data_IF_829597341254
#
_entry.id   IF_829597341254
#
_cell.length_a   1.000
_cell.length_b   1.000
_cell.length_c   1.000
_cell.angle_alpha   90.00
_cell.angle_beta   90.00
_cell.angle_gamma   90.00
#
_symmetry.space_group_name_H-M   'P 1'
#
loop_
_entity.id
_entity.type
_entity.pdbx_description
1 polymer ?
#
# COMPACT_ATOMS: atom_id res chain seq x y z
N UNK A 1 -9.89 16.82 24.22
CA UNK A 1 -10.72 15.50 24.29
C UNK A 1 -11.26 15.13 22.78
N UNK A 2 -10.55 15.05 21.22
CA UNK A 2 -11.04 14.81 20.38
C UNK A 2 -11.27 13.42 20.11
N UNK A 3 -12.10 12.44 20.53
CA UNK A 3 -12.10 11.58 19.42
C UNK A 3 -12.64 11.91 18.25
N UNK A 4 -11.60 11.87 17.69
CA UNK A 4 -11.84 11.37 15.97
C UNK A 4 -12.14 9.79 15.88
N UNK A 5 -14.14 10.34 15.03
CA UNK A 5 -14.25 9.20 14.19
C UNK A 5 -14.60 7.82 14.24
N UNK A 6 -15.15 6.59 14.71
CA UNK A 6 -15.23 5.89 14.51
C UNK A 6 -14.99 6.07 12.72
N UNK A 7 -14.21 5.18 12.39
CA UNK A 7 -14.40 4.64 10.82
C UNK A 7 -15.65 3.84 10.78
N UNK A 8 -16.30 3.95 9.61
CA UNK A 8 -17.40 3.36 9.93
C UNK A 8 -16.37 1.70 8.45
N UNK A 9 -16.80 0.78 9.70
CA UNK A 9 -16.71 -0.55 9.15
C UNK A 9 -17.88 -0.99 8.13
N UNK A 10 -17.60 -0.18 6.28
CA UNK A 10 -18.35 -0.72 5.37
C UNK A 10 -17.52 -2.19 5.30
N UNK A 11 -18.41 -3.10 4.76
CA UNK A 11 -18.36 -4.09 4.56
C UNK A 11 -17.65 -4.82 3.38
N UNK A 12 -17.17 -3.37 2.31
CA UNK A 12 -16.16 -3.56 1.78
C UNK A 12 -14.85 -3.73 2.23
N UNK A 13 -14.71 -3.84 3.07
CA UNK A 13 -13.50 -3.80 3.93
C UNK A 13 -12.43 -5.22 3.40
N UNK A 14 -12.70 -5.98 3.38
CA UNK A 14 -11.94 -7.08 2.78
C UNK A 14 -11.30 -7.17 1.94
N UNK A 15 -9.68 -7.14 2.22
CA UNK A 15 -8.93 -7.21 0.88
C UNK A 15 -9.18 -8.21 0.12
N UNK A 16 -9.25 -8.56 -1.29
CA UNK A 16 -9.43 -9.64 -2.00
C UNK A 16 -7.50 -10.37 -1.99
N UNK A 17 -6.58 -9.55 -1.84
CA UNK A 17 -5.64 -10.16 -1.47
C UNK A 17 -4.50 -9.32 -0.57
N UNK A 18 -3.72 -9.83 -0.17
CA UNK A 18 -2.59 -8.98 1.07
C UNK A 18 -1.05 -9.84 1.09
N UNK A 19 -0.31 -9.01 0.66
CA UNK A 19 0.76 -9.26 0.95
C UNK A 19 1.57 -8.16 2.11
N UNK A 20 2.24 -9.16 2.98
CA UNK A 20 3.08 -8.25 4.25
C UNK A 20 4.56 -8.21 3.78
N UNK A 21 5.26 -7.16 4.32
CA UNK A 21 6.83 -6.88 4.04
C UNK A 21 7.04 -6.04 5.63
N UNK A 22 7.70 -7.13 6.10
CA UNK A 22 8.47 -6.82 7.58
C UNK A 22 9.77 -5.95 6.92
N UNK A 23 10.08 -4.92 7.50
CA UNK A 23 11.34 -4.07 7.16
C UNK A 23 11.91 -3.59 8.81
N UNK A 24 12.32 -3.82 9.56
CA UNK A 24 13.51 -3.48 10.83
C UNK A 24 12.30 -2.97 11.88
N UNK A 25 12.18 -1.48 11.90
CA UNK A 25 11.02 -0.64 12.45
C UNK A 25 9.66 -0.66 11.79
N UNK A 26 9.53 -0.75 10.50
CA UNK A 26 8.48 -0.16 9.93
C UNK A 26 7.81 -1.55 9.07
N UNK A 27 6.52 -1.70 8.82
CA UNK A 27 5.74 -2.75 8.43
C UNK A 27 4.65 -2.19 7.32
N UNK A 28 5.16 -2.90 5.93
CA UNK A 28 4.65 -2.79 4.55
C UNK A 28 3.13 -3.70 4.40
N UNK A 29 1.97 -2.90 4.35
CA UNK A 29 0.63 -3.82 3.99
C UNK A 29 0.12 -3.71 2.59
N UNK A 30 0.33 -4.26 1.69
CA UNK A 30 -0.02 -4.11 0.46
C UNK A 30 -1.54 -4.83 0.38
N UNK A 31 -2.54 -4.41 -0.23
CA UNK A 31 -3.86 -4.59 -0.17
C UNK A 31 -4.47 -4.09 -1.39
N UNK A 32 -4.88 -5.60 -2.06
CA UNK A 32 -5.30 -5.52 -3.49
C UNK A 32 -7.37 -5.56 -2.78
N UNK A 33 -7.38 -4.05 -3.52
CA UNK A 33 -9.24 -3.95 -2.56
C UNK A 33 -9.99 -3.71 -4.67
N UNK A 34 -11.31 -3.48 -4.20
CA UNK A 34 -12.45 -3.40 -5.46
C UNK A 34 -13.39 -2.60 -4.84
N UNK A 35 -13.60 -1.85 -5.22
CA UNK A 35 -15.01 -0.79 -5.03
C UNK A 35 -15.67 -0.74 -6.44
N UNK A 36 -16.57 0.23 -6.45
CA UNK A 36 -17.43 0.38 -7.96
C UNK A 36 -16.50 1.42 -8.74
N UNK A 37 -15.98 1.48 -8.64
CA UNK A 37 -14.84 2.54 -10.23
C UNK A 37 -13.60 1.51 -10.53
N UNK A 38 -13.44 -0.01 -9.93
CA UNK A 38 -12.63 -0.31 -10.22
C UNK A 38 -11.79 -1.37 -9.03
N UNK A 39 -10.67 -2.02 -9.26
CA UNK A 39 -9.89 -2.40 -8.35
C UNK A 39 -9.09 -1.72 -8.30
N UNK A 40 -8.40 -1.65 -7.33
CA UNK A 40 -6.99 -0.62 -6.66
C UNK A 40 -5.86 -1.84 -5.34
N UNK A 41 -4.82 -0.99 -5.26
CA UNK A 41 -3.86 -1.23 -4.28
C UNK A 41 -4.02 -0.59 -2.93
N UNK A 42 -4.49 -0.59 -1.95
CA UNK A 42 -4.01 0.17 -1.04
C UNK A 42 -2.57 -0.09 -0.27
N UNK A 43 -1.35 0.60 -0.38
CA UNK A 43 0.09 0.58 0.19
C UNK A 43 0.01 1.52 1.23
N UNK A 44 0.20 0.83 2.56
CA UNK A 44 -0.01 1.25 3.52
C UNK A 44 1.80 1.11 4.73
N UNK A 45 2.08 2.27 5.19
CA UNK A 45 3.40 2.11 5.64
C UNK A 45 3.16 2.22 6.99
N UNK A 46 3.24 1.31 8.13
CA UNK A 46 3.01 1.09 9.78
C UNK A 46 4.58 1.47 10.09
N UNK A 47 4.77 2.55 11.06
CA UNK A 47 5.76 2.73 11.69
C UNK A 47 5.39 3.20 13.09
N UNK A 48 5.25 1.94 13.61
CA UNK A 48 5.45 1.81 14.82
C UNK A 48 4.31 2.52 15.41
N UNK A 49 2.46 1.82 15.04
CA UNK A 49 1.41 2.70 14.97
C UNK A 49 1.04 3.86 13.60
N UNK A 50 1.94 4.59 13.47
CA UNK A 50 1.55 5.83 12.44
C UNK A 50 1.66 4.72 11.05
N UNK A 51 0.84 5.47 10.73
CA UNK A 51 0.38 5.11 9.14
C UNK A 51 0.37 5.80 8.18
N UNK A 52 0.84 5.75 7.52
CA UNK A 52 0.98 6.53 6.21
C UNK A 52 0.18 5.61 4.92
N UNK A 53 -0.70 6.31 4.16
CA UNK A 53 -1.71 5.32 2.97
C UNK A 53 -1.40 5.92 2.00
N UNK A 54 -1.20 5.18 0.47
CA UNK A 54 -1.66 5.18 -0.60
C UNK A 54 -2.58 4.40 -1.62
N UNK A 55 -3.02 4.77 -2.36
CA UNK A 55 -4.05 4.51 -3.39
C UNK A 55 -3.86 4.05 -4.60
N UNK A 56 -3.45 3.13 -4.91
CA UNK A 56 -2.89 2.67 -6.56
C UNK A 56 -3.74 1.91 -7.26
N UNK A 57 -4.52 2.43 -8.53
CA UNK A 57 -5.33 2.28 -9.47
C UNK A 57 -4.88 0.91 -9.99
N UNK A 58 -5.32 -0.31 -10.13
CA UNK A 58 -4.60 -1.53 -11.26
C UNK A 58 -3.99 -1.00 -12.41
N UNK A 59 -4.60 -0.48 -13.29
CA UNK A 59 -4.42 0.29 -14.48
C UNK A 59 -3.05 0.55 -14.25
N UNK A 60 -2.43 1.22 -13.42
CA UNK A 60 -1.16 2.13 -12.83
C UNK A 60 -0.08 0.87 -12.15
N UNK A 61 -0.67 0.01 -11.82
CA UNK A 61 0.60 -1.10 -11.54
C UNK A 61 1.75 -1.33 -12.62
N UNK A 62 1.71 -1.44 -13.59
CA UNK A 62 2.87 -1.94 -14.61
C UNK A 62 3.59 -0.47 -14.50
N UNK A 63 3.10 0.39 -15.07
CA UNK A 63 4.30 1.64 -14.44
C UNK A 63 4.75 1.54 -13.24
N UNK A 64 3.98 1.36 -12.28
CA UNK A 64 4.84 1.29 -10.53
C UNK A 64 6.04 0.58 -10.26
N UNK A 65 5.42 -0.94 -11.19
CA UNK A 65 6.44 -1.98 -10.95
C UNK A 65 7.37 -1.63 -11.69
N UNK A 66 7.37 -1.10 -12.94
CA UNK A 66 8.52 -0.44 -13.79
C UNK A 66 9.65 0.15 -13.46
N UNK A 67 9.24 1.42 -12.76
CA UNK A 67 9.79 2.62 -12.06
C UNK A 67 10.55 1.79 -10.66
N UNK A 68 10.09 0.65 -9.97
CA UNK A 68 10.52 0.45 -8.69
C UNK A 68 12.07 -0.51 -9.36
N UNK A 69 11.35 -1.22 -10.37
CA UNK A 69 12.71 -2.32 -10.81
C UNK A 69 13.80 -1.15 -11.48
N UNK A 70 13.47 -0.18 -12.49
CA UNK A 70 14.81 0.87 -12.53
C UNK A 70 15.22 0.81 -11.49
N UNK A 71 14.71 1.59 -10.44
CA UNK A 71 15.20 2.42 -8.80
C UNK A 71 16.10 0.86 -8.18
N UNK A 72 15.59 -0.38 -8.34
CA UNK A 72 16.31 -1.58 -8.24
C UNK A 72 17.68 -1.75 -8.70
N UNK A 73 17.84 -1.41 -10.14
CA UNK A 73 18.60 -1.91 -10.66
C UNK A 73 19.79 -0.49 -10.82
N UNK A 74 18.93 0.82 -10.66
CA UNK A 74 20.00 2.27 -10.26
C UNK A 74 20.50 1.93 -9.19
N UNK A 75 20.45 0.80 -7.82
CA UNK A 75 20.63 0.87 -6.51
C UNK A 75 22.00 -0.31 -6.59
N UNK A 76 21.96 -0.91 -7.83
CA UNK A 76 22.94 -2.25 -7.76
C UNK A 76 24.55 -1.90 -8.28
N UNK A 77 24.29 -0.33 -8.81
CA UNK A 77 25.51 -0.35 -9.66
C UNK A 77 26.94 0.36 -8.72
N UNK A 78 27.68 -0.20 -9.06
CA UNK A 78 28.87 0.67 -8.33
C UNK A 78 29.12 2.02 -8.52
N UNK A 79 29.70 2.60 -7.50
CA UNK A 79 29.91 4.07 -7.52
C UNK A 79 30.63 4.35 -8.27
#
# INVERSE_FOLDING_TARGET
MTGYDGEKRSSDERPIHTEKILADRKIFFLDLKENERGQFVKITEDVRGRRDTIMVPVEFLDDFIGALEDIREASDLPE
#
